data_IF_746465992151
#
_entry.id   IF_746465992151
#
_cell.length_a   1.000
_cell.length_b   1.000
_cell.length_c   1.000
_cell.angle_alpha   90.00
_cell.angle_beta   90.00
_cell.angle_gamma   90.00
#
_symmetry.space_group_name_H-M   'P 1'
#
loop_
_entity.id
_entity.type
_entity.pdbx_description
1 polymer ?
#
# COMPACT_ATOMS: atom_id res chain seq x y z
N UNK A 1 5.59 -19.71 10.40
CA UNK A 1 5.63 -18.70 10.72
C UNK A 1 3.66 -18.07 10.86
N UNK A 2 3.29 -17.40 11.83
CA UNK A 2 2.53 -17.50 12.69
C UNK A 2 1.84 -15.66 12.49
N UNK A 3 0.61 -15.39 12.33
CA UNK A 3 0.14 -14.08 12.42
C UNK A 3 -0.27 -13.84 13.49
N UNK A 4 -0.05 -12.52 14.04
CA UNK A 4 -0.39 -12.19 15.12
C UNK A 4 -1.62 -10.61 15.52
N UNK A 5 -2.43 -10.82 16.23
CA UNK A 5 -3.61 -9.62 16.11
C UNK A 5 -2.94 -8.93 16.58
N UNK A 6 -2.78 -7.50 16.24
CA UNK A 6 -2.61 -6.33 16.95
C UNK A 6 -3.65 -5.48 16.55
N UNK A 7 -4.53 -4.92 17.75
CA UNK A 7 -5.78 -3.76 17.32
C UNK A 7 -6.89 -4.96 16.11
N UNK A 8 -7.38 -3.65 15.02
CA UNK A 8 -7.88 -4.39 14.07
C UNK A 8 -6.87 -4.87 12.90
N UNK A 9 -5.87 -5.19 12.94
CA UNK A 9 -4.68 -5.58 11.82
C UNK A 9 -3.98 -7.27 12.54
N UNK A 10 -3.50 -7.73 11.49
CA UNK A 10 -2.79 -8.65 11.89
C UNK A 10 -1.38 -8.57 11.53
N UNK A 11 -0.31 -8.93 12.30
CA UNK A 11 0.80 -8.78 11.40
C UNK A 11 2.01 -10.29 11.91
N UNK A 12 3.04 -10.44 11.08
CA UNK A 12 3.96 -11.60 11.13
C UNK A 12 4.98 -11.23 11.14
N UNK A 13 6.49 -11.45 12.51
CA UNK A 13 7.66 -11.46 11.99
C UNK A 13 7.90 -12.29 10.77
N UNK A 14 8.47 -11.92 10.02
CA UNK A 14 9.27 -12.85 9.23
C UNK A 14 10.79 -13.14 8.90
N UNK A 15 11.47 -12.02 9.86
CA UNK A 15 12.95 -12.22 10.22
C UNK A 15 13.09 -11.44 11.55
N UNK A 16 14.03 -12.01 12.24
CA UNK A 16 14.40 -10.95 13.83
C UNK A 16 15.77 -11.57 13.67
N UNK A 17 16.39 -10.75 14.10
CA UNK A 17 17.88 -10.51 14.93
C UNK A 17 17.97 -8.97 15.80
N UNK A 18 19.02 -9.64 16.73
CA UNK A 18 19.17 -8.32 17.95
C UNK A 18 19.33 -6.97 17.47
N UNK A 19 19.31 -6.56 16.23
CA UNK A 19 19.44 -5.14 15.36
C UNK A 19 18.32 -4.82 14.65
N UNK A 20 17.42 -5.78 14.37
CA UNK A 20 16.16 -5.34 13.12
C UNK A 20 15.33 -6.55 13.16
N UNK A 21 13.92 -6.07 12.91
CA UNK A 21 12.58 -6.83 13.32
C UNK A 21 12.07 -6.79 11.58
N UNK A 22 11.86 -7.93 10.52
CA UNK A 22 10.96 -7.65 9.68
C UNK A 22 9.86 -8.08 10.09
N UNK A 23 8.80 -6.91 9.05
CA UNK A 23 7.61 -7.67 9.85
C UNK A 23 6.52 -7.55 8.28
N UNK A 24 5.53 -8.06 8.26
CA UNK A 24 4.52 -7.98 7.48
C UNK A 24 3.26 -7.86 7.71
N UNK A 25 2.65 -6.75 7.64
CA UNK A 25 1.46 -6.50 8.50
C UNK A 25 0.31 -6.52 7.42
N UNK A 26 -0.79 -6.80 8.04
CA UNK A 26 -2.24 -6.81 6.85
C UNK A 26 -2.98 -6.13 7.55
N UNK A 27 -3.75 -4.82 6.92
CA UNK A 27 -5.40 -4.91 7.79
C UNK A 27 -6.30 -4.39 6.32
N UNK A 28 -7.24 -4.65 6.36
CA UNK A 28 -8.39 -5.11 4.91
C UNK A 28 -8.09 -5.12 4.29
N UNK A 29 -7.14 -6.18 4.04
CA UNK A 29 -7.10 -6.81 2.61
C UNK A 29 -5.48 -5.71 1.97
N UNK A 30 -5.14 -4.91 2.58
CA UNK A 30 -3.80 -3.99 2.58
C UNK A 30 -2.94 -4.90 3.24
N UNK A 31 -1.66 -4.78 2.54
CA UNK A 31 -0.81 -5.27 3.34
C UNK A 31 0.95 -4.51 3.21
N UNK A 32 1.41 -4.13 4.23
CA UNK A 32 3.14 -3.53 4.28
C UNK A 32 4.11 -4.92 4.59
N UNK A 33 5.01 -4.70 3.64
CA UNK A 33 6.18 -5.25 4.74
C UNK A 33 7.16 -4.01 4.87
N UNK A 34 7.91 -3.99 6.32
CA UNK A 34 8.74 -3.04 6.75
C UNK A 34 9.97 -3.77 7.67
N UNK A 35 10.85 -2.81 7.63
CA UNK A 35 11.86 -3.17 8.36
C UNK A 35 12.25 -2.13 9.75
N UNK A 36 11.89 -2.43 10.91
CA UNK A 36 12.58 -1.84 12.09
C UNK A 36 13.19 -2.08 13.17
N UNK A 37 13.99 -1.51 13.84
CA UNK A 37 14.42 -1.59 15.00
C UNK A 37 12.93 -1.88 16.37
N UNK A 38 12.10 -0.93 16.09
CA UNK A 38 10.97 -0.79 17.15
C UNK A 38 10.12 -1.97 16.62
N UNK A 39 9.35 -2.69 17.13
CA UNK A 39 8.30 -3.43 16.51
C UNK A 39 7.11 -2.54 16.87
N UNK A 40 6.95 -2.07 17.98
CA UNK A 40 5.69 -1.17 18.74
C UNK A 40 5.10 0.11 17.54
N UNK A 41 6.43 0.82 17.61
CA UNK A 41 6.34 1.93 17.08
C UNK A 41 5.70 1.73 15.38
N UNK A 42 6.78 1.04 14.74
CA UNK A 42 6.28 0.46 13.78
C UNK A 42 5.28 0.03 13.52
N UNK A 43 4.34 -0.92 14.06
CA UNK A 43 3.04 -1.61 14.41
C UNK A 43 2.06 -0.11 14.13
N UNK A 44 2.37 0.76 14.93
CA UNK A 44 1.41 2.09 15.35
C UNK A 44 1.34 2.67 13.92
N UNK A 45 2.92 3.41 13.16
CA UNK A 45 2.75 3.92 12.26
C UNK A 45 2.04 2.90 11.37
N UNK A 46 2.36 2.08 10.85
CA UNK A 46 2.13 1.32 9.54
C UNK A 46 0.26 1.03 9.46
N UNK A 47 -0.32 0.99 10.71
CA UNK A 47 -1.55 0.39 10.85
C UNK A 47 -2.36 1.77 10.52
N UNK A 48 -1.52 3.17 11.27
CA UNK A 48 -2.56 4.18 10.25
C UNK A 48 -2.09 4.12 9.30
N UNK A 49 -1.12 4.18 8.71
CA UNK A 49 -0.77 4.45 7.01
C UNK A 49 -2.01 3.53 6.31
N UNK A 50 -2.17 2.11 6.49
CA UNK A 50 -2.76 1.08 6.31
C UNK A 50 -4.71 1.59 6.24
N UNK A 51 -4.95 1.93 7.56
CA UNK A 51 -5.91 2.73 7.74
C UNK A 51 -6.31 3.87 6.26
N UNK A 52 -5.05 5.00 6.34
CA UNK A 52 -5.45 6.37 5.38
C UNK A 52 -5.98 5.36 4.13
N UNK A 53 -4.92 4.82 3.76
CA UNK A 53 -4.82 4.15 2.71
C UNK A 53 -6.51 3.13 2.02
N UNK A 54 -6.90 2.39 3.40
CA UNK A 54 -8.12 1.78 2.94
C UNK A 54 -9.18 3.01 3.28
N UNK A 55 -9.14 4.18 4.09
CA UNK A 55 -10.00 5.19 3.68
C UNK A 55 -9.70 6.45 2.09
N UNK A 56 -8.89 5.66 1.50
CA UNK A 56 -8.41 6.39 0.28
C UNK A 56 -9.26 5.74 -0.61
N UNK A 57 -8.91 4.37 -0.92
CA UNK A 57 -9.13 3.50 -1.96
C UNK A 57 -10.31 2.27 -0.99
N UNK A 58 -11.54 2.96 -0.97
CA UNK A 58 -12.33 1.54 -0.20
C UNK A 58 -12.17 0.27 -0.80
N UNK A 59 -12.56 -0.86 -0.15
CA UNK A 59 -12.77 -2.26 -1.02
C UNK A 59 -13.93 -2.83 -1.89
N UNK A 60 -14.71 -1.70 -2.27
CA UNK A 60 -15.98 -1.73 -3.12
C UNK A 60 -14.72 -1.23 -4.71
N UNK A 61 -13.95 -0.61 -4.31
CA UNK A 61 -13.28 0.32 -5.41
C UNK A 61 -11.51 -0.23 -5.71
N UNK A 62 -11.65 -1.80 -5.12
CA UNK A 62 -10.60 -2.46 -4.82
C UNK A 62 -10.27 -3.17 -5.95
N UNK A 63 -10.64 -2.76 -7.40
CA UNK A 63 -11.03 -3.51 -8.20
C UNK A 63 -10.09 -3.87 -9.22
N UNK A 64 -8.94 -3.21 -9.18
CA UNK A 64 -7.70 -3.22 -10.06
C UNK A 64 -7.34 -1.80 -11.28
N UNK A 65 -8.71 -1.17 -11.17
CA UNK A 65 -8.72 -0.08 -11.97
C UNK A 65 -8.74 1.41 -11.39
N UNK A 66 -8.29 2.09 -12.04
CA UNK A 66 -7.75 3.95 -11.33
C UNK A 66 -8.67 4.52 -11.27
N UNK A 67 -8.98 4.99 -9.75
CA UNK A 67 -10.00 5.52 -9.05
C UNK A 67 -9.35 6.93 -8.92
N UNK A 68 -10.27 8.42 -8.94
CA UNK A 68 -10.04 9.18 -8.37
C UNK A 68 -10.40 9.32 -6.80
N UNK A 69 -9.68 9.73 -5.96
CA UNK A 69 -9.96 9.89 -4.56
C UNK A 69 -9.94 10.99 -3.52
N UNK A 70 -8.73 12.04 -4.55
CA UNK A 70 -9.37 13.58 -3.97
C UNK A 70 -9.07 14.46 -5.12
N UNK A 71 -9.57 15.44 -4.66
CA UNK A 71 -9.33 16.70 -6.00
C UNK A 71 -9.55 17.83 -4.63
N UNK A 72 -8.09 17.97 -4.72
CA UNK A 72 -7.67 19.32 -3.78
C UNK A 72 -8.43 20.35 -5.06
N UNK A 73 -9.28 20.78 -4.24
CA UNK A 73 -9.61 22.47 -4.99
C UNK A 73 -8.99 23.99 -5.28
N UNK A 74 -8.31 23.67 -4.01
CA UNK A 74 -7.60 25.15 -3.69
C UNK A 74 -5.75 24.96 -4.38
N UNK A 75 -5.32 23.64 -5.14
CA UNK A 75 -4.00 23.58 -5.45
C UNK A 75 -4.36 22.67 -6.38
N UNK A 76 -5.64 22.85 -7.21
CA UNK A 76 -5.91 22.09 -8.93
C UNK A 76 -5.06 20.84 -9.03
N UNK A 77 -4.59 20.36 -8.09
CA UNK A 77 -3.94 19.05 -7.62
C UNK A 77 -5.52 17.69 -7.37
N UNK A 78 -4.94 16.77 -8.61
CA UNK A 78 -6.25 15.54 -9.09
C UNK A 78 -5.35 14.35 -8.72
N UNK A 79 -6.15 13.88 -7.08
CA UNK A 79 -5.06 12.83 -6.73
C UNK A 79 -5.96 11.21 -7.52
N UNK A 80 -5.07 10.24 -7.90
CA UNK A 80 -5.68 8.89 -8.48
C UNK A 80 -4.88 7.69 -7.35
N UNK A 81 -5.91 6.28 -7.15
CA UNK A 81 -5.53 5.55 -6.35
C UNK A 81 -6.21 3.90 -7.51
N UNK A 82 -4.83 3.19 -7.38
CA UNK A 82 -5.18 1.99 -7.96
C UNK A 82 -5.05 0.56 -6.95
N UNK A 83 -5.57 -0.20 -7.13
CA UNK A 83 -5.24 -1.01 -6.02
C UNK A 83 -4.60 -2.36 -6.69
N UNK A 84 -3.40 -2.82 -6.55
CA UNK A 84 -2.76 -3.45 -6.99
C UNK A 84 -1.80 -4.57 -5.92
N UNK A 85 -2.15 -5.90 -5.98
CA UNK A 85 -1.33 -7.44 -4.80
C UNK A 85 -1.09 -6.60 -3.52
N UNK A 86 -2.60 -6.21 -2.95
CA UNK A 86 -2.64 -5.89 -1.74
C UNK A 86 -1.88 -4.23 -1.19
N UNK A 87 -1.91 -3.18 -1.94
CA UNK A 87 -1.03 -2.57 -2.10
C UNK A 87 -2.38 -1.43 -2.78
N UNK A 88 -2.48 -0.12 -2.17
CA UNK A 88 -2.64 1.00 -2.88
C UNK A 88 -1.71 2.14 -3.23
N UNK A 89 -1.76 1.92 -4.95
CA UNK A 89 -1.03 2.98 -5.51
C UNK A 89 -1.19 4.05 -5.68
N UNK A 90 -0.15 5.21 -5.34
CA UNK A 90 -1.16 6.46 -5.25
C UNK A 90 -0.42 7.49 -6.63
N UNK A 91 -0.77 8.34 -7.14
CA UNK A 91 -0.22 9.75 -7.71
C UNK A 91 -1.10 10.53 -7.91
N UNK A 92 -0.91 12.04 -7.70
CA UNK A 92 -1.09 13.22 -7.88
C UNK A 92 -0.67 13.94 -9.01
N UNK A 93 -1.83 14.61 -9.92
CA UNK A 93 -1.04 14.93 -11.14
C UNK A 93 -1.82 16.80 -11.18
N UNK A 94 -1.30 18.02 -12.20
CA UNK A 94 -2.34 18.61 -11.99
C UNK A 94 -3.37 18.54 -12.69
N UNK A 95 -3.77 16.96 -13.43
CA UNK A 95 -5.00 17.36 -14.48
C UNK A 95 -5.49 15.69 -13.84
N UNK A 96 -6.59 15.45 -14.46
CA UNK A 96 -7.72 14.22 -13.43
C UNK A 96 -6.80 13.02 -14.59
N UNK A 97 -6.76 13.29 -15.82
CA UNK A 97 -6.24 12.59 -16.67
C UNK A 97 -4.69 11.83 -16.37
N UNK A 98 -4.29 13.21 -16.00
CA UNK A 98 -2.31 12.95 -15.69
C UNK A 98 -2.14 11.69 -14.79
N UNK A 99 -3.63 12.23 -12.94
CA UNK A 99 -3.21 11.39 -12.37
C UNK A 99 -3.71 9.71 -12.70
N UNK A 100 -4.86 10.03 -13.40
CA UNK A 100 -5.26 8.43 -13.69
C UNK A 100 -4.37 7.46 -14.83
N UNK A 101 -3.74 8.45 -15.51
CA UNK A 101 -2.73 7.43 -16.65
C UNK A 101 -1.53 7.29 -15.76
N UNK A 102 -1.27 8.11 -15.01
CA UNK A 102 0.61 8.43 -14.13
C UNK A 102 0.55 7.10 -13.14
N UNK A 103 -1.20 7.25 -12.32
CA UNK A 103 -1.24 5.96 -11.23
C UNK A 103 -1.40 4.75 -12.23
N UNK A 104 -2.22 4.43 -13.62
CA UNK A 104 -1.33 3.26 -14.18
C UNK A 104 -0.13 3.03 -14.60
N UNK A 105 0.71 3.75 -14.93
CA UNK A 105 2.29 3.87 -15.19
C UNK A 105 2.64 2.81 -14.21
N UNK A 106 2.92 3.98 -12.69
CA UNK A 106 3.43 3.06 -11.84
C UNK A 106 2.92 2.15 -11.20
N UNK A 107 1.55 1.69 -11.64
CA UNK A 107 1.28 0.03 -11.47
C UNK A 107 2.22 -0.78 -12.05
N UNK A 108 1.90 -0.68 -13.68
CA UNK A 108 2.79 -1.55 -14.39
C UNK A 108 4.09 -1.25 -13.53
N UNK A 109 4.96 -0.25 -13.65
CA UNK A 109 6.47 -0.32 -13.30
C UNK A 109 6.56 -1.03 -11.76
N UNK A 110 5.96 -1.23 -10.95
CA UNK A 110 5.74 -2.04 -9.79
C UNK A 110 5.60 -3.71 -10.15
N UNK A 111 4.69 -3.94 -11.39
CA UNK A 111 4.77 -5.30 -11.80
C UNK A 111 6.22 -5.43 -12.50
N UNK A 112 6.62 -4.46 -13.29
CA UNK A 112 8.32 -5.05 -14.30
C UNK A 112 9.09 -4.79 -12.48
N UNK A 113 8.85 -4.32 -11.62
CA UNK A 113 10.02 -4.24 -10.95
C UNK A 113 9.69 -5.95 -10.16
N UNK A 114 9.08 -6.23 -9.71
CA UNK A 114 8.26 -7.82 -9.63
C UNK A 114 9.11 -8.62 -10.06
N UNK A 115 8.81 -8.26 -11.51
CA UNK A 115 9.49 -9.76 -12.55
C UNK A 115 10.67 -9.67 -12.10
N UNK A 116 11.48 -8.79 -12.25
CA UNK A 116 12.81 -8.47 -12.12
C UNK A 116 13.59 -9.01 -10.97
N UNK A 117 12.62 -8.84 -9.45
CA UNK A 117 13.09 -8.81 -8.66
C UNK A 117 13.01 -10.47 -8.19
N UNK A 118 12.38 -11.16 -8.80
CA UNK A 118 12.13 -12.51 -8.93
C UNK A 118 10.78 -12.76 -7.79
N UNK A 119 10.08 -12.09 -7.78
CA UNK A 119 8.66 -12.05 -7.16
C UNK A 119 7.55 -12.22 -8.37
N UNK A 120 7.49 -13.11 -8.39
CA UNK A 120 6.29 -13.89 -9.44
C UNK A 120 5.01 -13.47 -8.76
N UNK A 121 4.13 -12.94 -8.89
CA UNK A 121 3.07 -12.87 -7.97
C UNK A 121 2.67 -14.20 -8.60
N UNK A 122 1.73 -14.91 -7.45
CA UNK A 122 1.26 -16.37 -7.63
C UNK A 122 -0.34 -16.09 -8.18
N UNK A 123 0.05 -16.90 -9.22
CA UNK A 123 -1.64 -16.52 -9.98
C UNK A 123 -2.80 -16.92 -8.59
#
# INVERSE_FOLDING_TARGET
>A
MVWTVYKDARYRITYQNDKVVWINMEFDGLRRSLITRELESALVITLEELKRQAKMLPKSQRDGEPHLVCRDLSDETHAAAIYYDGRVITYSGRSTSEALEKVKEKKQSSIEFGRRCGYVAKP
#
